data_IF_827511414499
#
_entry.id   IF_827511414499
#
_cell.length_a   1.000
_cell.length_b   1.000
_cell.length_c   1.000
_cell.angle_alpha   90.00
_cell.angle_beta   90.00
_cell.angle_gamma   90.00
#
_symmetry.space_group_name_H-M   'P 1'
#
loop_
_entity.id
_entity.type
_entity.pdbx_description
1 polymer ?
#
# COMPACT_ATOMS: atom_id res chain seq x y z
N UNK A 1 -5.06 15.93 13.06
CA UNK A 1 -6.55 15.63 13.05
C UNK A 1 -6.87 14.75 14.05
N UNK A 2 -7.16 13.12 13.62
CA UNK A 2 -6.92 12.70 14.38
C UNK A 2 -7.04 12.79 16.01
N UNK A 3 -5.65 13.19 16.82
CA UNK A 3 -6.16 12.97 18.23
C UNK A 3 -6.71 14.29 18.65
N UNK A 4 -7.30 15.74 17.61
CA UNK A 4 -7.64 16.29 17.75
C UNK A 4 -9.54 15.93 18.05
N UNK A 5 -9.18 15.21 16.74
CA UNK A 5 -10.83 14.78 17.27
C UNK A 5 -11.31 13.63 17.98
N UNK A 6 -10.29 12.68 18.30
CA UNK A 6 -10.98 12.26 19.53
C UNK A 6 -10.27 12.75 20.88
N UNK A 7 -9.42 13.84 21.49
CA UNK A 7 -9.65 14.48 22.44
C UNK A 7 -10.70 15.80 22.49
N UNK A 8 -11.66 15.73 21.54
CA UNK A 8 -12.54 16.47 21.59
C UNK A 8 -14.15 15.29 21.87
N UNK A 9 -13.95 13.99 21.36
CA UNK A 9 -14.93 13.27 21.68
C UNK A 9 -14.27 12.55 23.52
N UNK A 10 -13.12 12.80 23.85
CA UNK A 10 -13.21 12.26 25.16
C UNK A 10 -13.24 13.26 26.35
N UNK A 11 -13.02 14.74 25.53
CA UNK A 11 -13.57 15.87 26.36
C UNK A 11 -15.33 15.81 27.05
N UNK A 12 -15.84 15.42 25.58
CA UNK A 12 -17.54 15.18 25.57
C UNK A 12 -17.67 14.21 26.66
N UNK A 13 -17.05 13.09 26.27
CA UNK A 13 -17.69 11.92 27.03
C UNK A 13 -17.29 11.70 28.56
N UNK A 14 -16.23 12.16 29.08
CA UNK A 14 -15.85 12.82 30.51
C UNK A 14 -16.77 13.97 31.06
N UNK A 15 -17.58 14.98 30.09
CA UNK A 15 -17.87 15.64 30.38
C UNK A 15 -19.27 15.52 31.08
N UNK A 16 -19.96 14.11 29.86
CA UNK A 16 -21.75 13.38 29.53
C UNK A 16 -21.56 12.44 31.10
N UNK A 17 -20.46 12.06 31.25
CA UNK A 17 -20.05 10.65 32.60
C UNK A 17 -19.55 10.78 33.35
N UNK A 18 -18.72 11.81 33.59
CA UNK A 18 -17.81 12.44 35.05
C UNK A 18 -19.14 12.52 36.15
N UNK A 19 -20.25 12.50 36.25
CA UNK A 19 -21.28 12.62 37.25
C UNK A 19 -21.57 11.07 37.40
N UNK A 20 -21.41 10.19 36.73
CA UNK A 20 -21.98 8.70 36.72
C UNK A 20 -21.16 8.30 36.95
N UNK A 21 -20.10 7.83 36.86
CA UNK A 21 -19.26 6.78 36.94
C UNK A 21 -17.84 7.14 37.22
N UNK A 22 -17.14 6.35 38.18
CA UNK A 22 -15.94 7.08 38.79
C UNK A 22 -14.58 6.47 37.65
N UNK A 23 -15.09 5.67 37.10
CA UNK A 23 -13.67 5.36 35.59
C UNK A 23 -14.08 6.91 34.81
N UNK A 24 -14.00 7.86 34.89
CA UNK A 24 -14.38 8.96 34.53
C UNK A 24 -13.97 10.28 35.18
N UNK A 25 -13.11 9.99 35.97
CA UNK A 25 -13.14 10.88 36.86
C UNK A 25 -12.20 11.75 36.72
N UNK A 26 -11.29 11.06 35.82
CA UNK A 26 -9.97 12.17 35.26
C UNK A 26 -9.98 11.93 34.02
N UNK A 27 -9.08 13.09 32.95
CA UNK A 27 -9.70 12.98 31.65
C UNK A 27 -8.66 11.60 31.02
N UNK A 28 -7.68 11.27 31.71
CA UNK A 28 -6.76 10.34 31.17
C UNK A 28 -8.00 8.97 31.57
N UNK A 29 -8.35 8.62 32.24
CA UNK A 29 -9.30 7.55 32.57
C UNK A 29 -10.16 7.54 31.42
N UNK A 30 -11.21 8.62 31.54
CA UNK A 30 -11.81 9.35 30.16
C UNK A 30 -11.29 8.68 29.09
N UNK A 31 -9.46 9.00 28.55
CA UNK A 31 -9.06 8.51 27.08
C UNK A 31 -9.16 7.28 27.11
N UNK A 32 -8.93 6.12 28.69
CA UNK A 32 -8.57 5.09 28.60
C UNK A 32 -9.66 4.42 27.93
N UNK A 33 -10.87 4.64 28.90
CA UNK A 33 -12.42 4.03 28.87
C UNK A 33 -12.83 4.35 27.54
N UNK A 34 -12.46 5.01 26.92
CA UNK A 34 -12.91 5.75 25.26
C UNK A 34 -11.71 4.50 24.47
N UNK A 35 -11.11 4.20 24.37
CA UNK A 35 -9.51 3.09 23.83
C UNK A 35 -10.05 1.94 24.31
N UNK A 36 -10.75 1.36 25.31
CA UNK A 36 -11.69 -0.13 25.85
C UNK A 36 -12.69 -0.04 24.74
N UNK A 37 -13.32 1.22 25.08
CA UNK A 37 -14.32 0.73 24.29
C UNK A 37 -14.25 0.69 22.57
N UNK A 38 -13.65 1.17 22.24
CA UNK A 38 -12.61 1.08 20.84
C UNK A 38 -12.22 -0.43 20.08
N UNK A 39 -11.74 -1.13 21.28
CA UNK A 39 -11.14 -2.29 21.25
C UNK A 39 -12.36 -3.29 21.69
N UNK A 40 -13.53 -2.93 21.71
CA UNK A 40 -14.85 -3.87 22.62
C UNK A 40 -14.36 -4.56 23.69
N UNK A 41 -13.29 -4.17 24.37
CA UNK A 41 -13.16 -4.79 26.13
C UNK A 41 -14.70 -4.80 26.78
N UNK A 42 -15.27 -5.96 27.35
CA UNK A 42 -15.98 -6.13 28.22
C UNK A 42 -16.39 -5.15 29.34
N UNK A 43 -15.00 -4.43 29.53
CA UNK A 43 -14.97 -3.92 31.55
C UNK A 43 -15.67 -2.54 31.33
N UNK A 44 -16.03 -1.96 30.05
CA UNK A 44 -16.77 -1.02 30.28
C UNK A 44 -17.91 -0.86 29.94
N UNK A 45 -18.20 -2.03 29.60
CA UNK A 45 -20.18 -2.56 29.26
C UNK A 45 -21.04 -3.18 30.77
N UNK A 46 -19.95 -3.19 31.54
CA UNK A 46 -20.48 -3.57 33.10
C UNK A 46 -20.45 -2.36 33.84
N UNK A 47 -19.83 -1.15 33.62
CA UNK A 47 -20.24 -0.46 34.41
C UNK A 47 -20.82 1.07 34.12
N UNK A 48 -21.89 0.86 32.69
CA UNK A 48 -22.33 1.71 32.19
C UNK A 48 -23.76 0.80 32.55
N UNK A 49 -24.35 -0.28 32.99
CA UNK A 49 -24.96 -0.89 33.72
C UNK A 49 -25.96 -0.09 34.85
N UNK A 50 -25.09 0.60 35.57
CA UNK A 50 -25.31 1.55 36.79
C UNK A 50 -26.22 2.97 36.19
N UNK A 51 -25.90 3.28 35.32
CA UNK A 51 -26.49 4.50 34.46
C UNK A 51 -27.70 4.44 33.52
N UNK A 52 -28.61 5.10 33.21
CA UNK A 52 -29.52 5.40 32.83
C UNK A 52 -29.49 4.13 31.25
N UNK A 53 -30.15 3.62 31.31
CA UNK A 53 -30.03 2.36 30.23
C UNK A 53 -30.19 3.12 28.51
N UNK A 54 -31.35 4.30 28.57
CA UNK A 54 -31.31 4.90 27.03
C UNK A 54 -30.26 5.96 26.84
N UNK A 55 -29.46 6.43 27.84
CA UNK A 55 -28.74 7.72 27.54
C UNK A 55 -27.20 7.03 27.29
N UNK A 56 -26.89 5.94 28.38
CA UNK A 56 -25.52 4.97 28.05
C UNK A 56 -25.77 4.26 26.77
N UNK A 57 -26.84 3.84 26.13
CA UNK A 57 -26.98 2.96 25.17
C UNK A 57 -27.08 3.81 23.62
N UNK A 58 -27.66 5.16 23.65
CA UNK A 58 -27.67 6.07 22.65
C UNK A 58 -26.19 6.22 22.79
N UNK A 59 -25.22 6.73 23.54
CA UNK A 59 -24.32 7.32 23.28
C UNK A 59 -22.91 6.34 22.68
N UNK A 60 -23.32 5.24 23.64
CA UNK A 60 -22.29 3.78 23.22
C UNK A 60 -22.33 3.56 21.36
N UNK A 61 -23.78 3.72 21.41
CA UNK A 61 -24.02 3.43 19.95
C UNK A 61 -22.99 4.32 18.96
N UNK A 62 -23.01 5.85 19.47
CA UNK A 62 -22.88 7.01 18.64
C UNK A 62 -21.47 6.64 18.35
N UNK A 63 -20.90 6.76 19.93
CA UNK A 63 -19.55 6.36 19.92
C UNK A 63 -19.13 5.29 18.73
N UNK A 64 -19.29 4.14 18.99
CA UNK A 64 -18.97 3.17 18.31
C UNK A 64 -19.03 3.27 16.58
N UNK A 65 -19.91 3.66 16.18
CA UNK A 65 -20.20 4.43 14.77
C UNK A 65 -19.84 5.41 14.33
N UNK A 66 -19.26 6.48 15.45
CA UNK A 66 -18.05 7.64 14.90
C UNK A 66 -16.98 7.06 14.82
N UNK A 67 -16.53 5.97 15.87
CA UNK A 67 -14.96 5.58 15.90
C UNK A 67 -14.84 4.86 15.14
N UNK A 68 -15.59 3.76 14.38
CA UNK A 68 -15.66 2.89 13.66
C UNK A 68 -15.25 4.29 11.88
N UNK A 69 -16.31 4.98 11.79
CA UNK A 69 -16.48 5.72 10.53
C UNK A 69 -15.39 6.95 10.53
N UNK A 70 -15.01 7.22 11.72
CA UNK A 70 -13.88 8.82 11.45
C UNK A 70 -12.45 7.98 11.64
N UNK A 71 -12.33 6.99 12.34
CA UNK A 71 -10.72 6.80 13.52
C UNK A 71 -10.27 5.90 11.78
N UNK A 72 -11.54 4.67 10.95
CA UNK A 72 -11.19 4.41 9.63
C UNK A 72 -11.09 4.60 8.79
N UNK A 73 -11.77 5.57 8.27
CA UNK A 73 -11.86 6.25 6.99
C UNK A 73 -10.37 7.63 6.92
N UNK A 74 -9.78 7.71 8.00
CA UNK A 74 -8.93 9.05 8.41
C UNK A 74 -7.59 8.28 8.10
N UNK A 75 -7.18 6.97 8.81
CA UNK A 75 -6.56 6.26 8.73
C UNK A 75 -6.60 4.99 7.29
N UNK A 76 -7.14 5.19 6.71
CA UNK A 76 -7.61 4.10 5.50
C UNK A 76 -6.58 5.31 4.34
N UNK A 77 -7.32 6.87 4.35
CA UNK A 77 -6.86 8.30 3.77
C UNK A 77 -5.23 8.29 3.66
N UNK A 78 -5.21 8.12 5.00
CA UNK A 78 -3.92 8.74 5.58
C UNK A 78 -2.53 7.33 4.62
N UNK A 79 -2.65 6.16 5.37
CA UNK A 79 -2.38 4.82 4.38
C UNK A 79 -2.05 5.17 3.00
N UNK A 80 -3.13 5.23 2.31
CA UNK A 80 -3.71 5.65 0.18
C UNK A 80 -2.69 7.19 0.38
N UNK A 81 -3.01 8.01 0.94
CA UNK A 81 -1.94 9.43 0.74
C UNK A 81 -0.76 9.03 0.76
N UNK A 82 0.16 8.46 1.76
CA UNK A 82 1.19 8.01 1.76
C UNK A 82 1.59 6.91 0.97
N UNK A 83 1.05 5.99 0.45
CA UNK A 83 1.19 4.88 -0.59
C UNK A 83 1.25 5.94 -1.98
N UNK A 84 0.53 6.53 -2.08
CA UNK A 84 0.55 7.30 -3.20
C UNK A 84 0.83 8.08 -3.55
N UNK A 85 2.11 8.83 -2.29
CA UNK A 85 3.18 9.79 -2.21
C UNK A 85 4.60 9.04 -2.31
N UNK A 86 4.39 7.91 -1.89
CA UNK A 86 6.04 7.12 -2.22
C UNK A 86 6.25 6.94 -3.54
N UNK A 87 4.73 6.47 -4.32
CA UNK A 87 4.45 5.55 -5.81
C UNK A 87 4.92 6.67 -6.68
N UNK A 88 4.93 7.77 -6.65
CA UNK A 88 4.81 9.06 -7.31
C UNK A 88 6.51 9.53 -7.32
N UNK A 89 7.27 9.47 -6.21
CA UNK A 89 8.61 9.45 -5.70
C UNK A 89 9.24 8.65 -6.80
N UNK A 90 8.83 7.21 -6.58
CA UNK A 90 9.53 5.91 -7.06
C UNK A 90 9.36 6.68 -8.62
N UNK A 91 8.36 7.14 -8.86
CA UNK A 91 8.00 6.93 -10.76
C UNK A 91 8.73 8.37 -11.36
N UNK A 92 9.15 9.64 -10.06
CA UNK A 92 10.29 10.40 -10.32
C UNK A 92 11.41 10.30 -10.49
N UNK A 93 11.91 9.25 -9.45
CA UNK A 93 13.59 8.51 -9.77
C UNK A 93 13.93 7.99 -10.33
N UNK A 94 12.76 7.02 -11.04
CA UNK A 94 12.64 6.55 -12.34
C UNK A 94 12.98 7.44 -13.54
N UNK A 95 12.39 8.34 -14.00
CA UNK A 95 12.85 9.60 -14.47
C UNK A 95 13.77 10.14 -14.26
N UNK A 96 14.52 10.47 -13.35
CA UNK A 96 16.00 11.05 -12.56
C UNK A 96 17.02 10.27 -13.31
N UNK A 97 16.75 8.68 -12.49
CA UNK A 97 17.94 7.82 -12.88
C UNK A 97 18.43 8.23 -14.68
N UNK A 98 16.96 7.91 -15.45
CA UNK A 98 17.18 7.71 -17.03
C UNK A 98 17.73 8.59 -17.56
N UNK A 99 17.42 10.08 -16.49
CA UNK A 99 17.69 11.12 -17.41
C UNK A 99 19.42 11.37 -17.14
N UNK A 100 19.89 10.85 -16.23
CA UNK A 100 21.43 11.00 -15.75
C UNK A 100 21.95 9.84 -16.45
N UNK A 101 21.63 9.00 -16.91
CA UNK A 101 21.88 7.67 -17.66
C UNK A 101 22.26 8.16 -18.87
N UNK A 102 21.09 8.95 -19.55
CA UNK A 102 21.13 9.60 -21.11
C UNK A 102 22.52 10.28 -21.15
N UNK A 103 22.68 11.16 -19.83
CA UNK A 103 23.57 12.40 -20.19
C UNK A 103 24.93 11.70 -19.89
N UNK A 104 25.43 10.67 -18.96
CA UNK A 104 26.26 10.07 -19.19
C UNK A 104 26.88 9.34 -20.21
N UNK A 105 25.79 8.64 -20.76
CA UNK A 105 25.98 8.30 -22.38
C UNK A 105 26.40 9.53 -23.34
N UNK A 106 25.79 10.47 -23.51
CA UNK A 106 25.73 11.23 -24.30
C UNK A 106 27.64 12.15 -23.77
N UNK A 107 27.66 12.47 -22.57
CA UNK A 107 28.95 12.56 -22.25
C UNK A 107 30.38 11.57 -22.87
N UNK A 108 30.34 10.30 -22.46
CA UNK A 108 31.00 9.08 -22.78
C UNK A 108 31.15 9.28 -24.73
N UNK A 109 29.93 9.46 -25.50
CA UNK A 109 30.06 9.59 -26.74
C UNK A 109 30.88 10.98 -27.43
N UNK A 110 30.70 11.71 -26.75
CA UNK A 110 31.51 13.44 -27.12
C UNK A 110 33.17 13.06 -26.38
N UNK A 111 33.28 12.22 -25.34
CA UNK A 111 34.77 12.13 -24.82
C UNK A 111 35.36 10.88 -25.80
N UNK A 112 35.02 10.62 -26.62
CA UNK A 112 35.24 9.97 -28.06
C UNK A 112 35.77 8.26 -27.43
N UNK A 113 35.36 7.83 -26.33
CA UNK A 113 35.55 6.43 -25.11
C UNK A 113 34.35 5.79 -26.26
N UNK A 114 34.54 5.35 -27.37
CA UNK A 114 33.60 4.76 -28.02
C UNK A 114 34.01 3.44 -28.56
N UNK A 115 34.09 2.44 -27.38
CA UNK A 115 33.86 0.98 -27.66
C UNK A 115 32.87 0.64 -28.76
N UNK A 116 32.80 0.69 -29.63
CA UNK A 116 31.81 0.96 -30.88
C UNK A 116 31.37 -0.93 -30.66
N UNK A 117 30.51 -1.61 -29.59
CA UNK A 117 30.09 -2.43 -29.75
C UNK A 117 28.35 -2.25 -30.35
N UNK A 118 28.08 -1.82 -31.55
CA UNK A 118 27.43 -1.84 -32.11
C UNK A 118 26.24 -3.01 -32.00
N UNK A 119 25.72 -3.73 -31.09
CA UNK A 119 24.47 -4.17 -31.06
C UNK A 119 23.72 -3.58 -31.26
N UNK A 120 23.41 -3.83 -33.39
CA UNK A 120 22.36 -3.73 -33.24
C UNK A 120 21.52 -4.71 -33.17
N UNK A 121 20.42 -4.91 -31.98
CA UNK A 121 19.79 -5.98 -31.77
C UNK A 121 18.87 -6.46 -32.69
N UNK A 122 18.76 -7.39 -33.52
CA UNK A 122 18.04 -7.57 -34.67
C UNK A 122 17.13 -7.93 -34.22
N UNK A 123 15.75 -7.11 -33.79
CA UNK A 123 14.44 -7.73 -33.55
C UNK A 123 14.29 -9.00 -34.61
N UNK A 124 14.45 -9.95 -34.05
CA UNK A 124 14.44 -10.83 -34.82
C UNK A 124 12.60 -11.54 -34.75
N UNK A 125 11.98 -11.53 -35.69
CA UNK A 125 10.83 -11.27 -35.91
C UNK A 125 10.22 -12.80 -36.10
N UNK A 126 9.39 -13.49 -35.22
CA UNK A 126 10.19 -15.19 -35.08
C UNK A 126 9.58 -15.96 -36.25
N UNK A 127 9.31 -14.67 -37.90
CA UNK A 127 9.12 -15.45 -38.74
C UNK A 127 10.32 -16.02 -39.51
N UNK A 128 11.37 -15.27 -39.38
CA UNK A 128 12.40 -15.69 -40.04
C UNK A 128 13.42 -16.63 -39.90
N UNK A 129 12.84 -17.35 -38.30
CA UNK A 129 14.12 -18.60 -38.43
C UNK A 129 12.93 -19.29 -37.97
N UNK A 130 11.67 -19.62 -38.53
CA UNK A 130 11.15 -20.61 -38.96
C UNK A 130 11.81 -21.23 -40.12
N UNK A 131 11.89 -20.78 -41.14
CA UNK A 131 12.83 -21.33 -42.22
C UNK A 131 13.89 -22.15 -42.22
N UNK A 132 14.84 -21.45 -41.52
CA UNK A 132 15.95 -21.84 -41.14
C UNK A 132 15.82 -23.54 -40.29
N UNK A 133 15.28 -23.56 -39.37
CA UNK A 133 14.68 -24.58 -39.06
C UNK A 133 14.05 -25.68 -39.28
N UNK A 134 13.53 -25.43 -40.40
CA UNK A 134 13.03 -26.43 -41.10
C UNK A 134 14.47 -26.60 -42.33
N UNK A 135 15.14 -26.17 -42.68
CA UNK A 135 16.15 -26.23 -43.44
C UNK A 135 16.64 -27.15 -42.64
N UNK A 136 17.01 -27.15 -41.94
CA UNK A 136 17.87 -28.04 -40.42
C UNK A 136 17.51 -29.21 -40.40
N UNK A 137 16.12 -29.38 -40.03
CA UNK A 137 15.39 -30.67 -40.26
C UNK A 137 15.11 -31.49 -41.40
N UNK A 138 15.55 -30.61 -42.84
CA UNK A 138 15.17 -31.40 -44.18
C UNK A 138 16.72 -32.38 -44.11
N UNK A 139 17.73 -31.58 -43.68
CA UNK A 139 19.46 -31.99 -43.99
C UNK A 139 19.25 -33.08 -42.79
N UNK A 140 19.09 -32.98 -41.82
CA UNK A 140 18.59 -34.08 -40.05
C UNK A 140 18.00 -35.27 -41.02
N UNK A 141 16.84 -35.32 -42.02
CA UNK A 141 16.48 -36.35 -42.14
C UNK A 141 16.93 -37.03 -43.44
N UNK A 142 17.86 -36.22 -44.58
CA UNK A 142 18.29 -36.52 -45.42
C UNK A 142 19.51 -37.08 -45.05
N UNK A 143 20.04 -37.19 -43.71
CA UNK A 143 21.23 -37.80 -43.38
C UNK A 143 20.33 -38.99 -42.33
N UNK A 144 19.69 -39.06 -42.00
CA UNK A 144 18.96 -40.16 -41.53
C UNK A 144 18.67 -41.11 -42.48
N UNK A 145 17.67 -40.81 -43.60
CA UNK A 145 17.17 -41.70 -44.61
C UNK A 145 18.09 -41.86 -45.54
N UNK A 146 19.42 -41.01 -45.94
CA UNK A 146 20.74 -41.64 -46.96
C UNK A 146 21.40 -42.51 -46.42
N UNK A 147 22.04 -42.74 -45.49
CA UNK A 147 22.56 -43.24 -44.30
C UNK A 147 21.77 -45.04 -44.49
N UNK A 148 20.57 -45.23 -44.57
CA UNK A 148 19.77 -46.49 -44.37
C UNK A 148 19.52 -47.26 -46.12
N UNK A 149 20.20 -46.45 -47.08
CA UNK A 149 20.12 -46.91 -48.67
C UNK A 149 21.18 -47.31 -49.20
N UNK A 150 22.39 -47.51 -48.41
CA UNK A 150 23.96 -48.37 -48.62
C UNK A 150 23.79 -50.28 -47.97
#
# INVERSE_FOLDING_TARGET
>A
MFSLVFCAFTALFYLLFHSYLQQYSTWLDAGLACFEMVSQHMSTVSALKEVDPLLAGLSLFLFILLAVFLLSNMFISIIVDNFNLLRREQLQHKNEIELIQFTITKIKQWLNMTTQKRQIEKNQNPITEFPNKIDKLAIAIDKLFGDAKH
#
